data_IF_128284549454
#
_entry.id   IF_128284549454
#
_cell.length_a   1.000
_cell.length_b   1.000
_cell.length_c   1.000
_cell.angle_alpha   90.00
_cell.angle_beta   90.00
_cell.angle_gamma   90.00
#
_symmetry.space_group_name_H-M   'P 1'
#
loop_
_entity.id
_entity.type
_entity.pdbx_description
1 polymer ?
#
# COMPACT_ATOMS: atom_id res chain seq x y z
N UNK A 1 -13.48 -12.91 -4.93
CA UNK A 1 -13.21 -13.40 -3.65
C UNK A 1 -11.51 -12.68 -3.42
N UNK A 2 -10.93 -13.28 -3.69
CA UNK A 2 -9.44 -13.08 -3.36
C UNK A 2 -8.78 -11.98 -4.37
N UNK A 3 -9.52 -11.23 -5.28
CA UNK A 3 -9.07 -10.09 -5.90
C UNK A 3 -10.03 -9.15 -5.36
N UNK A 4 -11.06 -8.70 -4.20
CA UNK A 4 -11.80 -7.78 -3.20
C UNK A 4 -11.37 -7.96 -1.86
N UNK A 5 -9.83 -8.65 -1.59
CA UNK A 5 -9.21 -8.23 -0.55
C UNK A 5 -7.95 -7.98 -1.20
N UNK A 6 -7.16 -8.78 -0.60
CA UNK A 6 -5.43 -8.90 -0.49
C UNK A 6 -4.89 -10.18 -1.70
N UNK A 7 -6.20 -10.99 -2.26
CA UNK A 7 -5.17 -12.26 -3.07
C UNK A 7 -4.12 -11.46 -3.90
N UNK A 8 -4.12 -10.66 -4.68
CA UNK A 8 -3.90 -10.32 -5.84
C UNK A 8 -2.89 -9.05 -5.32
N UNK A 9 -2.65 -8.92 -4.10
CA UNK A 9 -2.01 -7.52 -3.44
C UNK A 9 -0.66 -7.02 -4.90
N UNK A 10 0.07 -8.04 -5.32
CA UNK A 10 1.17 -7.13 -5.60
C UNK A 10 1.83 -6.04 -5.20
N UNK A 11 1.79 -6.03 -4.48
CA UNK A 11 3.04 -4.53 -3.35
C UNK A 11 4.79 -5.06 -3.58
N UNK A 12 4.64 -3.98 -3.79
CA UNK A 12 6.15 -3.63 -4.02
C UNK A 12 6.49 -3.55 -6.21
N UNK A 13 5.31 -3.98 -6.56
CA UNK A 13 5.60 -3.20 -8.04
C UNK A 13 6.11 -2.22 -8.23
N UNK A 14 5.75 -0.85 -7.34
CA UNK A 14 6.40 0.07 -7.40
C UNK A 14 7.53 0.43 -6.01
N UNK A 15 8.31 1.14 -6.11
CA UNK A 15 8.69 1.59 -4.69
C UNK A 15 9.48 3.25 -4.96
N UNK A 16 9.59 3.50 -3.71
CA UNK A 16 10.81 4.86 -3.81
C UNK A 16 10.60 4.84 -2.35
N UNK A 17 12.14 5.00 -1.55
CA UNK A 17 12.54 5.39 -0.77
C UNK A 17 13.21 7.00 -0.35
N UNK A 18 12.50 7.41 0.86
CA UNK A 18 12.42 9.07 0.85
C UNK A 18 13.57 9.08 1.79
N UNK A 19 13.79 10.63 2.10
CA UNK A 19 14.88 11.54 2.72
C UNK A 19 15.31 10.82 3.45
N UNK A 20 14.30 10.15 4.30
CA UNK A 20 14.24 10.22 5.89
C UNK A 20 13.38 9.05 6.33
N UNK A 21 14.50 8.01 5.59
CA UNK A 21 14.15 6.22 5.38
C UNK A 21 12.72 6.33 5.74
N UNK A 22 11.91 6.74 5.03
CA UNK A 22 10.70 6.10 5.12
C UNK A 22 10.61 4.92 3.56
N UNK A 23 10.25 3.74 3.52
CA UNK A 23 10.07 3.02 2.42
C UNK A 23 8.54 2.98 2.26
N UNK A 24 8.17 3.62 0.80
CA UNK A 24 6.81 3.47 -0.25
C UNK A 24 7.19 1.80 -0.95
N UNK A 25 5.97 1.24 -0.73
CA UNK A 25 5.55 0.19 -1.58
C UNK A 25 4.21 0.51 -2.08
N UNK A 26 4.04 0.72 -3.56
CA UNK A 26 2.77 0.50 -4.10
C UNK A 26 2.41 -0.74 -4.52
N UNK A 27 1.35 -0.71 -4.49
CA UNK A 27 0.58 -2.34 -4.84
C UNK A 27 -0.82 -2.16 -5.13
N UNK A 28 -0.80 -2.24 -6.97
CA UNK A 28 -1.91 -2.27 -7.48
C UNK A 28 -3.16 -3.56 -7.58
N UNK A 29 -3.03 -4.21 -6.95
CA UNK A 29 -4.02 -5.18 -7.02
C UNK A 29 -4.87 -5.65 -5.94
N UNK A 30 -5.09 -5.20 -4.83
CA UNK A 30 -6.00 -4.98 -3.66
C UNK A 30 -7.28 -4.21 -3.74
N UNK A 31 -8.09 -5.01 -3.25
CA UNK A 31 -9.42 -4.02 -3.46
C UNK A 31 -9.81 -3.86 -5.08
N UNK A 32 -9.94 -4.77 -5.55
CA UNK A 32 -10.78 -4.96 -7.33
C UNK A 32 -9.81 -3.92 -7.65
N UNK A 33 -8.12 -4.19 -7.84
CA UNK A 33 -7.17 -3.54 -8.77
C UNK A 33 -7.55 -1.65 -8.27
N UNK A 34 -7.78 -1.58 -7.22
CA UNK A 34 -8.39 -0.10 -6.82
C UNK A 34 -6.95 0.57 -6.06
N UNK A 35 -6.37 -0.93 -6.32
CA UNK A 35 -4.94 -0.16 -5.24
C UNK A 35 -4.72 0.58 -3.96
N UNK A 36 -3.25 0.09 -3.62
CA UNK A 36 -2.78 1.14 -2.14
C UNK A 36 -1.43 1.38 -2.02
N UNK A 37 -1.00 2.05 -1.18
CA UNK A 37 0.45 2.32 -1.18
C UNK A 37 0.63 1.65 0.94
N UNK A 38 1.92 1.36 0.61
CA UNK A 38 2.41 1.01 2.32
C UNK A 38 3.40 1.81 2.48
N UNK A 39 3.51 1.89 3.70
CA UNK A 39 4.92 2.75 4.41
C UNK A 39 5.26 1.83 5.31
N UNK A 40 6.29 1.87 5.36
CA UNK A 40 7.62 1.61 6.54
C UNK A 40 8.47 2.16 6.71
N UNK A 41 9.13 2.25 8.21
CA UNK A 41 10.68 3.31 8.79
C UNK A 41 11.74 1.67 8.36
N UNK A 42 12.43 1.96 7.78
CA UNK A 42 13.63 1.68 7.60
C UNK A 42 14.97 1.72 7.52
N UNK A 43 14.55 2.43 8.62
CA UNK A 43 16.11 2.73 9.84
C UNK A 43 17.30 1.41 10.32
N UNK A 44 17.89 1.70 10.16
CA UNK A 44 19.00 0.79 10.80
C UNK A 44 19.18 0.89 12.42
N UNK A 45 18.93 1.90 12.83
CA UNK A 45 18.73 2.01 14.27
C UNK A 45 17.40 1.46 14.60
N UNK A 46 17.45 0.05 15.57
CA UNK A 46 16.17 -0.64 16.35
C UNK A 46 15.67 0.29 16.98
N UNK A 47 15.90 0.80 18.17
CA UNK A 47 15.43 1.42 18.56
C UNK A 47 14.24 2.25 18.60
N UNK A 48 14.90 3.56 17.33
CA UNK A 48 14.15 4.59 16.78
C UNK A 48 13.37 3.85 15.58
N UNK A 49 13.53 2.55 15.06
CA UNK A 49 12.89 1.99 14.18
C UNK A 49 11.39 2.02 14.19
N UNK A 50 10.59 2.85 13.65
CA UNK A 50 8.84 1.79 13.77
C UNK A 50 8.73 0.68 13.25
N UNK A 51 8.27 0.02 14.08
CA UNK A 51 7.99 -1.59 13.19
C UNK A 51 6.60 -1.63 12.41
N UNK A 52 5.83 -0.70 12.60
CA UNK A 52 4.68 -0.82 12.07
C UNK A 52 4.90 -0.80 10.20
N UNK A 53 4.09 -1.51 9.83
CA UNK A 53 4.20 -1.25 8.36
C UNK A 53 2.35 -0.62 8.15
N UNK A 54 2.34 0.80 7.65
CA UNK A 54 1.30 1.65 7.38
C UNK A 54 0.37 0.85 6.03
N UNK A 55 -0.64 1.42 5.85
CA UNK A 55 -1.19 1.43 4.01
C UNK A 55 -2.44 2.35 4.19
N UNK A 56 -2.20 3.04 3.20
CA UNK A 56 -3.12 3.68 2.74
C UNK A 56 -4.54 3.20 2.88
N UNK A 57 -5.72 3.94 3.29
CA UNK A 57 -7.01 3.70 2.77
C UNK A 57 -7.76 3.36 2.06
N UNK A 58 -8.39 2.01 1.87
CA UNK A 58 -8.73 1.67 0.67
C UNK A 58 -10.60 1.11 0.35
N UNK A 59 -11.05 1.69 1.72
CA UNK A 59 -12.63 1.59 1.82
C UNK A 59 -13.33 2.49 0.79
N UNK A 60 -14.52 1.84 1.40
CA UNK A 60 -15.86 2.95 0.10
C UNK A 60 -16.08 4.26 0.76
N UNK A 61 -15.62 5.24 -0.09
CA UNK A 61 -15.70 6.90 0.10
C UNK A 61 -14.53 7.43 0.40
N UNK A 62 -13.32 6.57 0.42
CA UNK A 62 -11.90 7.26 1.24
C UNK A 62 -11.01 7.33 -0.16
N UNK A 63 -11.18 6.05 -0.94
CA UNK A 63 -10.67 5.78 -2.15
C UNK A 63 -11.30 6.69 -3.19
N UNK A 64 -10.38 7.78 -4.30
CA UNK A 64 -10.54 8.26 -5.00
C UNK A 64 -11.75 7.41 -6.09
N UNK A 65 -11.08 6.22 -6.29
CA UNK A 65 -11.66 5.47 -7.52
C UNK A 65 -12.98 3.95 -6.51
N UNK A 66 -13.71 4.23 -7.70
CA UNK A 66 -14.88 3.27 -6.95
C UNK A 66 -14.81 1.58 -7.74
N UNK A 67 -14.79 0.17 -6.07
CA UNK A 67 -14.70 -0.63 -6.39
C UNK A 67 -14.69 -1.56 -7.98
N UNK A 68 -15.37 -1.20 -8.50
CA UNK A 68 -15.68 -1.58 -9.96
C UNK A 68 -15.52 -1.02 -11.07
N UNK A 69 -14.92 0.24 -11.07
CA UNK A 69 -14.63 1.42 -11.91
C UNK A 69 -13.58 0.56 -13.39
N UNK A 70 -13.11 1.25 -13.99
CA UNK A 70 -12.55 0.61 -15.04
C UNK A 70 -11.29 1.02 -14.96
N UNK A 71 -10.57 1.47 -13.92
CA UNK A 71 -9.61 2.18 -13.16
C UNK A 71 -9.29 1.19 -12.21
N UNK A 72 -10.20 0.66 -11.25
CA UNK A 72 -9.93 -0.48 -10.03
C UNK A 72 -11.27 0.05 -9.47
#
# INVERSE_FOLDING_TARGET
REHEEFGYCQVGTSSSLLHDDTLLLGSPGPFTWRGTIFTQDIKDDLLDRDHVVYMAPVEDGASPVEKYSYLG
#
